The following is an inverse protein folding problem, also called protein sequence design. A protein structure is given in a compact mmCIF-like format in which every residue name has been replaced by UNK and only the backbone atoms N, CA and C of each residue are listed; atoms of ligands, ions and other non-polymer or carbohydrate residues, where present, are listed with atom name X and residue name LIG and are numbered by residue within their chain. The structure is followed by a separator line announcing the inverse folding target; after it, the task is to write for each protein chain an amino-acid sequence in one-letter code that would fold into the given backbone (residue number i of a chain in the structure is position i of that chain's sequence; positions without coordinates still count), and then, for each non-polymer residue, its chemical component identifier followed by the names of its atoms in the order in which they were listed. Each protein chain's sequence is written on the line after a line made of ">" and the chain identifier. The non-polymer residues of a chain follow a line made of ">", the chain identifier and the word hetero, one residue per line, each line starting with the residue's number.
data_IF_283795358750
#
_entry.id   IF_283795358750
#
_cell.length_a   1.000
_cell.length_b   1.000
_cell.length_c   1.000
_cell.angle_alpha   90.00
_cell.angle_beta   90.00
_cell.angle_gamma   90.00
#
_symmetry.space_group_name_H-M   'P 1'
#
loop_
_entity.id
_entity.type
_entity.pdbx_description
1 polymer ?
#
# COMPACT_ATOMS: atom_id res chain seq x y z
N UNK A 1 -5.29 -8.49 19.29
CA UNK A 1 -4.26 -7.84 18.75
C UNK A 1 -3.62 -8.14 17.18
N UNK A 2 -3.65 -7.63 16.71
CA UNK A 2 -3.25 -7.73 14.76
C UNK A 2 -2.18 -6.38 14.77
N UNK A 3 -0.81 -7.43 14.33
CA UNK A 3 0.34 -6.80 13.99
C UNK A 3 0.44 -6.50 12.75
N UNK A 4 0.89 -5.61 11.92
CA UNK A 4 0.95 -4.84 10.57
C UNK A 4 2.58 -4.82 10.59
N UNK A 5 3.09 -5.36 9.87
CA UNK A 5 4.57 -4.88 9.50
C UNK A 5 4.17 -4.12 8.26
N UNK A 6 4.45 -2.59 8.39
CA UNK A 6 4.48 -1.16 7.90
C UNK A 6 5.66 -1.39 6.88
N UNK A 7 6.01 -1.28 5.40
CA UNK A 7 6.87 -0.88 4.68
C UNK A 7 6.10 0.13 3.93
N UNK A 8 7.32 1.63 3.55
CA UNK A 8 7.11 2.29 2.74
C UNK A 8 7.50 3.33 3.33
N UNK A 9 6.82 5.07 3.10
CA UNK A 9 6.05 5.11 1.52
C UNK A 9 7.18 5.17 0.63
N UNK A 10 6.31 4.53 -0.61
CA UNK A 10 6.91 3.86 -1.69
C UNK A 10 6.60 5.09 -3.03
N UNK A 11 7.84 6.25 -3.48
CA UNK A 11 7.52 6.98 -5.16
C UNK A 11 6.38 6.90 -5.83
N UNK A 12 6.67 5.95 -5.87
CA UNK A 12 5.79 5.50 -7.09
C UNK A 12 5.12 3.91 -6.98
N UNK A 13 4.31 4.01 -8.22
CA UNK A 13 3.67 2.36 -8.57
C UNK A 13 4.11 1.54 -8.65
N UNK A 14 5.25 1.68 -9.91
CA UNK A 14 5.98 0.39 -10.43
C UNK A 14 7.42 -0.04 -9.04
N UNK A 15 7.50 0.44 -8.13
CA UNK A 15 8.37 0.37 -7.04
C UNK A 15 7.68 -0.10 -6.23
N UNK A 16 6.38 0.04 -5.89
CA UNK A 16 5.64 -0.55 -4.87
C UNK A 16 5.40 -2.27 -5.75
N UNK A 17 5.27 -2.29 -6.95
CA UNK A 17 4.50 -3.67 -7.77
C UNK A 17 6.05 -4.38 -8.16
N UNK A 18 7.16 -4.05 -7.73
CA UNK A 18 8.44 -5.01 -7.90
C UNK A 18 8.42 -5.73 -6.80
N UNK A 19 8.53 -5.01 -5.62
CA UNK A 19 8.48 -5.43 -4.25
C UNK A 19 7.44 -6.26 -4.00
N UNK A 20 6.42 -5.88 -4.49
CA UNK A 20 5.10 -6.63 -4.22
C UNK A 20 5.04 -8.36 -4.93
N UNK A 21 5.95 -7.88 -6.24
CA UNK A 21 5.37 -9.18 -6.92
C UNK A 21 6.58 -10.34 -6.14
N UNK A 22 7.49 -10.18 -5.24
CA UNK A 22 8.45 -11.20 -5.09
C UNK A 22 7.96 -11.51 -2.98
N UNK A 23 7.28 -10.40 -2.84
CA UNK A 23 7.31 -10.28 -1.33
C UNK A 23 5.78 -10.77 -0.82
N UNK A 24 4.57 -10.32 -1.70
CA UNK A 24 3.32 -10.03 -0.75
C UNK A 24 2.36 -10.66 -1.74
N UNK A 25 1.73 -11.59 -1.29
CA UNK A 25 0.71 -12.34 -1.31
C UNK A 25 -0.55 -11.57 -0.98
N UNK A 26 -0.69 -11.42 0.30
CA UNK A 26 -2.01 -10.72 1.31
C UNK A 26 -0.97 -9.46 1.59
N UNK A 27 -1.67 -8.22 1.27
CA UNK A 27 -1.38 -7.01 2.00
C UNK A 27 -2.49 -5.97 2.09
N UNK A 28 -2.14 -5.18 2.70
CA UNK A 28 -3.08 -4.18 3.69
C UNK A 28 -1.95 -2.61 2.40
N UNK A 29 -2.99 -2.28 2.06
CA UNK A 29 -2.42 -0.88 1.61
C UNK A 29 -2.63 0.30 1.68
N UNK A 30 -2.11 1.48 1.10
CA UNK A 30 -2.54 2.98 1.42
C UNK A 30 -2.08 3.83 0.66
N UNK A 31 -2.99 4.74 -0.64
CA UNK A 31 -2.40 5.69 -0.98
C UNK A 31 -2.89 7.12 -0.69
N UNK A 32 -1.28 7.86 -0.09
CA UNK A 32 -1.94 8.75 0.26
C UNK A 32 -1.31 10.21 -0.63
N UNK A 33 -1.86 11.43 -0.96
CA UNK A 33 -1.47 12.24 -1.68
C UNK A 33 -2.95 13.02 -1.90
N UNK A 34 -3.13 14.23 -2.67
CA UNK A 34 -4.22 14.73 -3.18
C UNK A 34 -4.78 14.44 -4.53
N UNK A 35 -5.72 14.79 -4.34
CA UNK A 35 -6.83 14.79 -5.48
C UNK A 35 -7.09 16.38 -6.02
N UNK A 36 -7.53 16.39 -7.04
CA UNK A 36 -7.75 17.80 -7.88
C UNK A 36 -8.12 18.98 -6.89
N UNK A 37 -8.17 19.84 -6.63
CA UNK A 37 -8.54 20.88 -5.70
C UNK A 37 -8.09 20.81 -3.87
N UNK A 38 -7.46 19.69 -3.90
CA UNK A 38 -7.11 19.38 -2.35
C UNK A 38 -6.09 20.33 -1.94
N UNK A 39 -6.23 20.98 -0.91
CA UNK A 39 -4.97 21.91 -0.50
C UNK A 39 -3.99 21.33 0.79
N UNK A 40 -4.23 19.96 0.92
CA UNK A 40 -3.77 19.16 1.90
C UNK A 40 -3.43 17.87 1.41
N UNK A 41 -2.82 17.12 1.94
CA UNK A 41 -2.27 15.76 2.16
C UNK A 41 -2.97 15.11 3.02
N UNK A 42 -3.25 14.03 2.21
CA UNK A 42 -4.61 13.18 3.46
C UNK A 42 -4.73 11.60 2.49
N UNK A 43 -5.07 10.36 3.15
CA UNK A 43 -4.97 9.52 3.24
C UNK A 43 -6.55 9.06 1.61
N UNK A 44 -6.31 9.13 0.98
CA UNK A 44 -6.84 9.09 -0.55
C UNK A 44 -7.71 7.22 -0.69
N UNK A 45 -6.99 6.30 -0.13
CA UNK A 45 -7.47 5.25 -0.70
C UNK A 45 -6.51 3.92 0.46
N UNK A 46 -7.35 2.73 0.85
CA UNK A 46 -6.90 1.90 1.54
C UNK A 46 -7.79 0.70 1.03
N UNK A 47 -6.59 -0.15 0.79
CA UNK A 47 -7.26 -1.68 0.61
C UNK A 47 -6.10 -2.47 0.55
N UNK A 48 -7.38 -3.72 0.70
CA UNK A 48 -6.88 -5.34 1.44
C UNK A 48 -6.99 -6.00 -0.04
N UNK A 49 -5.86 -7.04 0.06
CA UNK A 49 -6.20 -8.00 -1.16
C UNK A 49 -5.35 -8.72 -1.15
N UNK A 50 -5.02 -10.19 -1.96
CA UNK A 50 -4.48 -10.55 -2.81
C UNK A 50 -3.44 -10.72 -3.77
N UNK A 51 -2.34 -10.65 -4.28
CA UNK A 51 -1.46 -10.44 -5.14
C UNK A 51 -1.89 -8.96 -5.50
N UNK A 52 -0.86 -8.21 -4.50
CA UNK A 52 -1.14 -6.61 -4.84
C UNK A 52 -0.37 -5.78 -5.94
N UNK A 53 0.61 -6.76 -6.07
CA UNK A 53 1.28 -6.20 -7.96
C UNK A 53 0.02 -6.24 -8.97
N UNK A 54 -0.45 -7.34 -8.68
CA UNK A 54 -2.16 -6.70 -10.39
C UNK A 54 -3.27 -5.31 -9.61
N UNK A 55 -2.76 -5.10 -8.38
CA UNK A 55 -3.99 -4.12 -7.99
C UNK A 55 -2.81 -2.96 -8.32
N UNK A 56 -1.91 -2.44 -7.60
CA UNK A 56 -1.08 -1.41 -7.81
C UNK A 56 -0.59 -0.84 -9.69
N UNK A 57 -1.38 -0.25 -10.02
CA UNK A 57 -1.25 -0.16 -11.34
C UNK A 57 -1.79 1.70 -11.76
N UNK A 58 -1.41 2.41 -12.92
CA UNK A 58 -1.67 3.32 -13.11
C UNK A 58 -3.00 3.32 -14.04
N UNK A 59 -3.62 1.98 -14.20
CA UNK A 59 -5.35 2.49 -14.45
C UNK A 59 -6.22 1.84 -13.26
N UNK A 60 -5.88 2.01 -12.05
CA UNK A 60 -6.66 1.55 -10.81
C UNK A 60 -7.42 2.97 -10.90
N UNK A 61 -8.98 2.42 -10.61
CA UNK A 61 -9.74 3.46 -10.71
C UNK A 61 -9.92 4.34 -9.49
N UNK A 62 -9.39 4.06 -8.01
CA UNK A 62 -9.20 5.13 -7.07
C UNK A 62 -7.50 6.12 -7.43
N UNK A 63 -6.45 4.83 -7.68
CA UNK A 63 -5.17 5.45 -7.34
C UNK A 63 -4.85 6.86 -8.37
N UNK A 64 -5.74 6.69 -9.83
CA UNK A 64 -5.57 7.54 -10.50
C UNK A 64 -5.77 9.05 -10.64
N UNK A 65 -6.85 8.81 -9.67
CA UNK A 65 -7.33 10.43 -8.95
C UNK A 65 -6.06 11.31 -8.48
N UNK A 66 -5.12 10.71 -7.75
CA UNK A 66 -4.33 10.94 -6.69
C UNK A 66 -3.14 11.62 -7.45
N UNK A 67 -2.98 12.79 -8.25
CA UNK A 67 -2.16 13.70 -9.39
C UNK A 67 -1.42 13.98 -8.53
N UNK A 68 -1.03 14.17 -6.92
CA UNK A 68 -0.09 15.54 -6.49
C UNK A 68 0.69 14.44 -5.34
N UNK A 69 1.51 14.76 -4.94
CA UNK A 69 2.29 14.66 -3.72
C UNK A 69 2.11 12.89 -3.59
N UNK A 70 1.95 11.80 -4.49
CA UNK A 70 1.80 10.74 -4.25
C UNK A 70 2.67 9.95 -3.17
N UNK A 71 2.16 9.64 -2.36
CA UNK A 71 2.94 8.28 -1.68
C UNK A 71 2.53 7.21 -1.28
N UNK A 72 2.88 6.32 -1.57
CA UNK A 72 2.10 4.88 -1.60
C UNK A 72 2.44 3.20 -0.14
N UNK A 73 2.05 3.65 0.75
CA UNK A 73 2.66 2.34 1.54
C UNK A 73 1.76 1.03 1.66
N UNK A 74 2.23 0.28 1.77
CA UNK A 74 2.25 -1.46 1.89
C UNK A 74 2.30 -1.56 3.31
N UNK A 75 1.37 -2.58 4.21
CA UNK A 75 1.69 -3.59 5.02
C UNK A 75 1.34 -5.28 4.49
N UNK A 76 2.14 -5.90 5.11
CA UNK A 76 1.72 -7.46 5.02
C UNK A 76 1.12 -8.12 6.60
N UNK A 77 0.01 -8.43 6.50
CA UNK A 77 -0.27 -9.14 7.79
C UNK A 77 0.39 -10.66 8.23
N UNK A 78 1.20 -10.26 9.32
CA UNK A 78 1.62 -11.84 9.47
C UNK A 78 0.61 -12.68 10.92
N UNK A 79 0.38 -13.89 10.93
CA UNK A 79 0.16 -14.10 11.80
C UNK A 79 0.77 -14.17 13.03
N UNK A 80 0.10 -13.80 14.16
CA UNK A 80 1.01 -14.15 15.11
C UNK A 80 1.30 -15.55 15.66
N UNK A 81 2.71 -16.11 15.18
CA UNK A 81 3.27 -17.17 15.36
C UNK A 81 3.53 -16.82 17.50
N UNK A 82 2.69 -17.02 18.26
CA UNK A 82 2.58 -17.13 19.43
C UNK A 82 3.88 -18.28 19.95
N UNK A 83 5.04 -18.14 19.35
CA UNK A 83 6.06 -18.83 19.73
C UNK A 83 7.60 -18.23 19.37
N UNK A 84 8.19 -17.51 19.82
CA UNK A 84 9.66 -17.43 20.06
C UNK A 84 9.75 -16.52 21.29
N UNK A 85 9.49 -16.47 22.19
CA UNK A 85 10.24 -15.64 23.28
C UNK A 85 10.45 -17.22 24.54
N UNK A 86 11.80 -18.10 23.99
CA UNK A 86 12.68 -18.71 24.89
C UNK A 86 14.45 -18.12 25.28
#
# INVERSE_FOLDING_TARGET
>A
MIAVNWYGPYRDLDEVRSIAREEWDHALYMCIGMRPYQRRVSMQYIGIGGAIHTRMKHDHHKLKEVTRDRASGSGRLRPLNLQENA
#
